data_IF_223079617647
#
_entry.id   IF_223079617647
#
_cell.length_a   1.000
_cell.length_b   1.000
_cell.length_c   1.000
_cell.angle_alpha   90.00
_cell.angle_beta   90.00
_cell.angle_gamma   90.00
#
_symmetry.space_group_name_H-M   'P 1'
#
loop_
_entity.id
_entity.type
_entity.pdbx_description
1 polymer ?
#
# COMPACT_ATOMS: atom_id res chain seq x y z
N UNK A 1 10.58 4.45 -7.61
CA UNK A 1 10.05 3.40 -7.94
C UNK A 1 8.54 3.43 -7.71
N UNK A 2 7.41 3.49 -8.97
CA UNK A 2 6.30 3.52 -9.09
C UNK A 2 5.79 2.58 -8.08
N UNK A 3 4.87 2.38 -7.51
CA UNK A 3 3.91 1.86 -6.63
C UNK A 3 3.80 1.21 -4.76
N UNK A 4 5.22 1.87 -5.15
CA UNK A 4 5.45 1.54 -3.43
C UNK A 4 4.04 1.68 -2.33
N UNK A 5 3.87 1.29 -1.55
CA UNK A 5 2.31 1.96 -0.73
C UNK A 5 3.24 1.56 0.69
N UNK A 6 2.52 2.61 1.36
CA UNK A 6 2.77 2.52 3.12
C UNK A 6 1.47 2.93 3.18
N UNK A 7 1.29 2.90 4.70
CA UNK A 7 0.09 2.78 5.72
C UNK A 7 0.70 4.16 6.42
N UNK A 8 -0.56 5.24 6.39
CA UNK A 8 0.17 6.11 6.99
C UNK A 8 -0.21 6.23 8.39
N UNK A 9 0.49 6.91 9.38
CA UNK A 9 -0.08 6.65 11.05
C UNK A 9 -0.91 7.66 11.54
N UNK A 10 -1.74 7.65 12.35
CA UNK A 10 -2.59 8.74 13.13
C UNK A 10 -1.90 8.88 14.48
N UNK A 11 -1.58 10.53 14.67
CA UNK A 11 -2.08 11.47 14.12
C UNK A 11 -1.29 11.97 12.92
N UNK A 12 -1.63 12.12 11.25
CA UNK A 12 -0.68 12.70 10.64
C UNK A 12 -0.79 14.59 10.60
N UNK A 13 0.90 14.57 10.46
CA UNK A 13 1.36 15.94 10.50
C UNK A 13 1.85 16.42 9.41
N UNK A 14 2.06 15.70 8.15
CA UNK A 14 3.34 16.18 7.24
C UNK A 14 2.21 16.54 5.55
N UNK A 15 2.26 17.07 4.70
CA UNK A 15 2.17 17.07 3.53
C UNK A 15 2.43 16.13 2.44
N UNK A 16 1.26 15.58 1.62
CA UNK A 16 1.77 14.66 0.62
C UNK A 16 2.98 15.59 -0.27
N UNK A 17 4.02 14.89 -0.68
CA UNK A 17 4.65 15.08 -1.83
C UNK A 17 4.32 15.05 -3.02
N UNK A 18 4.84 15.90 -4.21
CA UNK A 18 4.68 15.86 -5.80
C UNK A 18 4.42 14.30 -5.76
N UNK A 19 3.96 13.99 -7.27
CA UNK A 19 4.06 12.33 -7.50
C UNK A 19 3.60 11.25 -6.61
N UNK A 20 2.97 11.34 -5.64
CA UNK A 20 2.43 10.84 -4.37
C UNK A 20 0.77 11.06 -4.93
N UNK A 21 -0.01 9.63 -4.26
CA UNK A 21 -1.63 9.75 -4.17
C UNK A 21 -1.83 9.28 -2.84
N UNK A 22 -2.58 9.88 -2.26
CA UNK A 22 -3.73 9.69 -1.07
C UNK A 22 -5.11 9.07 -1.07
N UNK A 23 -4.74 7.85 -0.74
CA UNK A 23 -5.69 6.78 -0.49
C UNK A 23 -6.40 6.55 0.96
N UNK A 24 -7.90 6.61 1.16
CA UNK A 24 -8.24 6.64 2.33
C UNK A 24 -9.50 5.73 2.13
N UNK A 25 -9.78 4.01 2.59
CA UNK A 25 -10.53 3.30 2.76
C UNK A 25 -11.54 3.77 2.75
N UNK A 26 -13.03 3.53 2.15
CA UNK A 26 -13.90 3.80 2.90
C UNK A 26 -14.48 2.60 3.76
N UNK A 27 -14.49 2.54 4.80
CA UNK A 27 -14.75 1.24 5.72
C UNK A 27 -15.83 0.81 5.39
N UNK A 28 -17.22 1.17 5.33
CA UNK A 28 -18.49 0.54 4.41
C UNK A 28 -18.33 -0.36 3.35
N UNK A 29 -17.06 -0.55 2.74
CA UNK A 29 -16.80 -1.19 1.34
C UNK A 29 -15.42 -2.01 1.71
N UNK A 30 -14.63 -1.72 2.46
CA UNK A 30 -13.23 -2.32 2.32
C UNK A 30 -12.50 -1.92 3.30
N UNK A 31 -11.71 -3.01 4.27
CA UNK A 31 -11.18 -2.53 5.33
C UNK A 31 -9.87 -2.03 5.43
N UNK A 32 -9.48 -0.96 6.06
CA UNK A 32 -8.03 -0.34 5.25
C UNK A 32 -6.61 -0.77 5.96
N UNK A 33 -6.90 -2.08 6.46
CA UNK A 33 -5.71 -2.98 6.40
C UNK A 33 -5.37 -3.54 5.45
N UNK A 34 -7.07 -4.10 4.80
CA UNK A 34 -7.02 -4.94 3.97
C UNK A 34 -6.68 -4.40 2.62
N UNK A 35 -6.79 -3.21 2.72
CA UNK A 35 -6.76 -2.80 1.29
C UNK A 35 -4.97 -2.11 1.37
N UNK A 36 -4.46 -1.97 2.22
CA UNK A 36 -2.94 -1.79 2.28
C UNK A 36 -2.10 -3.16 2.27
N UNK A 37 -2.44 -4.46 2.45
CA UNK A 37 -2.09 -5.79 2.14
C UNK A 37 -2.14 -5.70 0.53
N UNK A 38 -3.49 -5.91 -0.01
CA UNK A 38 -4.06 -5.91 -1.34
C UNK A 38 -2.97 -5.01 -2.44
N UNK A 39 -3.06 -3.99 -2.16
CA UNK A 39 -1.95 -2.84 -2.67
C UNK A 39 -1.22 -3.45 -2.82
N UNK A 40 -0.14 -3.64 -1.92
CA UNK A 40 1.22 -4.79 -2.08
C UNK A 40 1.01 -5.82 -2.32
N UNK A 41 -0.14 -6.28 -2.60
CA UNK A 41 0.34 -7.56 -3.59
C UNK A 41 0.73 -7.66 -4.79
N UNK A 42 1.22 -8.94 -5.23
CA UNK A 42 1.95 -9.36 -6.29
C UNK A 42 1.55 -8.90 -7.99
N UNK A 43 0.18 -9.34 -7.40
CA UNK A 43 -0.83 -9.30 -8.51
C UNK A 43 -1.48 -7.57 -8.67
N UNK A 44 -1.79 -7.14 -7.55
CA UNK A 44 -1.86 -5.30 -8.01
C UNK A 44 -0.42 -4.64 -8.35
N UNK A 45 0.76 -4.60 -7.90
CA UNK A 45 1.83 -4.05 -8.14
C UNK A 45 2.08 -4.50 -9.91
N UNK A 46 1.64 -5.79 -10.46
CA UNK A 46 1.71 -5.93 -11.44
C UNK A 46 0.97 -5.08 -12.50
N UNK A 47 -0.03 -4.94 -12.02
CA UNK A 47 -1.38 -4.03 -12.43
C UNK A 47 -0.98 -2.36 -12.76
N UNK A 48 0.25 -2.41 -11.55
CA UNK A 48 0.85 -0.85 -11.80
C UNK A 48 1.93 -0.94 -12.69
N UNK A 49 2.45 -1.89 -12.75
CA UNK A 49 3.29 -1.54 -13.38
C UNK A 49 2.90 -1.71 -15.09
N UNK A 50 1.88 -2.56 -15.33
CA UNK A 50 1.54 -2.87 -16.93
C UNK A 50 0.74 -1.35 -17.03
N UNK A 51 0.55 -0.47 -16.15
CA UNK A 51 -0.21 1.12 -16.67
C UNK A 51 0.52 1.98 -16.50
N UNK A 52 2.36 1.39 -16.71
CA UNK A 52 3.43 2.76 -17.01
C UNK A 52 4.23 2.06 -17.60
N UNK A 53 4.27 0.96 -18.28
CA UNK A 53 4.75 0.49 -19.39
C UNK A 53 4.93 1.45 -20.99
N UNK A 54 5.54 2.21 -21.06
CA UNK A 54 5.99 3.03 -22.60
C UNK A 54 6.52 4.33 -21.46
N UNK A 55 6.34 4.26 -20.38
CA UNK A 55 6.58 6.20 -19.97
C UNK A 55 7.99 6.33 -19.70
N UNK A 56 8.38 7.34 -20.22
CA UNK A 56 9.79 7.66 -19.90
C UNK A 56 10.26 7.89 -18.74
N UNK A 57 9.37 8.67 -18.16
CA UNK A 57 9.34 8.43 -16.33
C UNK A 57 8.24 7.90 -15.83
N UNK A 58 8.49 6.90 -15.65
CA UNK A 58 7.91 5.93 -14.96
C UNK A 58 7.10 6.75 -13.52
N UNK A 59 5.89 6.50 -13.60
CA UNK A 59 5.06 7.16 -11.90
C UNK A 59 3.63 7.17 -12.26
N UNK A 60 3.10 6.10 -11.21
CA UNK A 60 2.06 5.82 -11.22
C UNK A 60 0.77 6.99 -11.00
N UNK A 61 0.06 7.32 -12.26
CA UNK A 61 -0.97 8.41 -12.52
C UNK A 61 -2.18 8.37 -11.92
N UNK A 62 -3.00 9.24 -11.25
CA UNK A 62 -3.73 9.19 -10.49
C UNK A 62 -5.37 8.63 -11.41
N UNK A 63 -5.32 9.21 -12.76
CA UNK A 63 -5.92 8.50 -13.65
C UNK A 63 -6.14 7.16 -13.83
N UNK A 64 -4.97 6.19 -13.52
CA UNK A 64 -4.83 4.59 -13.66
C UNK A 64 -5.53 4.15 -12.36
N UNK A 65 -5.75 5.15 -11.14
CA UNK A 65 -6.68 4.09 -10.05
C UNK A 65 -7.63 3.57 -10.34
N UNK A 66 -8.66 4.40 -11.71
CA UNK A 66 -9.56 3.71 -11.79
C UNK A 66 -10.20 2.39 -12.90
N UNK A 67 -8.31 1.82 -13.11
CA UNK A 67 -8.23 0.69 -13.57
C UNK A 67 -7.85 -0.42 -12.58
N UNK A 68 -7.78 -0.03 -11.66
CA UNK A 68 -7.37 -0.89 -10.65
C UNK A 68 -8.48 -2.26 -10.70
N UNK A 69 -8.10 -3.67 -10.85
CA UNK A 69 -9.05 -4.35 -10.49
C UNK A 69 -9.02 -4.73 -8.92
N UNK A 70 -9.87 -4.95 -7.83
CA UNK A 70 -8.95 -5.31 -6.71
C UNK A 70 -10.10 -6.16 -6.05
N UNK A 71 -10.31 -7.56 -5.52
CA UNK A 71 -10.46 -8.44 -5.13
C UNK A 71 -11.06 -8.04 -3.76
N UNK A 72 -12.51 -7.99 -3.31
CA UNK A 72 -13.10 -7.76 -2.44
C UNK A 72 -14.18 -8.95 -1.66
N UNK A 73 -13.48 -9.54 -0.91
CA UNK A 73 -13.72 -10.87 -0.24
C UNK A 73 -14.40 -10.52 1.13
N UNK A 74 -15.43 -11.46 1.60
CA UNK A 74 -15.58 -11.04 2.80
C UNK A 74 -15.49 -10.27 4.20
N UNK A 75 -15.83 -9.13 4.66
CA UNK A 75 -15.77 -8.44 5.74
C UNK A 75 -14.43 -9.51 6.55
N UNK A 76 -14.98 -10.32 6.73
CA UNK A 76 -14.31 -11.25 8.01
C UNK A 76 -12.75 -11.45 7.42
N UNK A 77 -12.71 -12.01 5.95
CA UNK A 77 -11.57 -12.39 5.42
C UNK A 77 -10.75 -11.19 5.29
N UNK A 78 -11.28 -10.64 4.77
CA UNK A 78 -10.55 -8.64 4.79
C UNK A 78 -9.82 -8.61 5.87
N UNK A 79 -10.70 -8.52 7.25
CA UNK A 79 -10.13 -8.49 8.53
C UNK A 79 -8.82 -9.39 8.80
N UNK A 80 -9.02 -10.39 8.66
CA UNK A 80 -7.67 -11.54 8.93
C UNK A 80 -6.48 -11.60 8.03
N UNK A 81 -6.63 -11.13 6.82
CA UNK A 81 -5.88 -11.09 5.92
C UNK A 81 -4.91 -9.73 6.35
N UNK A 82 -5.67 -8.75 6.54
CA UNK A 82 -5.10 -7.33 6.50
C UNK A 82 -4.51 -7.27 7.61
N UNK A 83 -5.44 -7.39 9.17
CA UNK A 83 -4.46 -7.90 10.12
C UNK A 83 -3.14 -8.69 10.91
N UNK A 84 -2.89 -9.76 9.79
CA UNK A 84 -2.15 -10.07 9.81
C UNK A 84 -0.64 -9.66 9.07
N UNK A 85 -1.41 -9.00 7.64
CA UNK A 85 -0.03 -8.04 7.20
C UNK A 85 0.66 -7.41 7.37
N UNK A 86 -0.49 -6.70 8.23
CA UNK A 86 0.05 -5.46 9.23
C UNK A 86 0.77 -5.97 10.21
N UNK A 87 1.01 -7.01 10.96
CA UNK A 87 1.74 -6.93 12.06
C UNK A 87 2.97 -7.52 11.63
N UNK A 88 3.19 -8.36 10.56
CA UNK A 88 3.64 -8.84 9.66
C UNK A 88 5.00 -7.56 9.48
N UNK A 89 3.76 -6.67 8.93
CA UNK A 89 4.72 -5.12 8.07
C UNK A 89 5.44 -4.74 9.14
N UNK A 90 4.73 -4.48 10.41
CA UNK A 90 5.35 -3.87 11.76
C UNK A 90 6.52 -4.42 12.06
N UNK A 91 6.64 -5.96 12.16
CA UNK A 91 7.73 -6.45 12.88
C UNK A 91 8.56 -6.47 11.79
N UNK A 92 8.47 -6.75 10.28
CA UNK A 92 9.40 -6.42 9.58
C UNK A 92 10.98 -5.22 9.42
N UNK A 93 9.55 -3.88 10.01
CA UNK A 93 10.20 -2.29 10.05
C UNK A 93 10.87 -2.66 11.71
N UNK A 94 10.08 -2.98 12.39
CA UNK A 94 11.00 -2.88 14.24
C UNK A 94 12.24 -3.84 13.94
N UNK A 95 12.59 -4.66 13.12
CA UNK A 95 13.96 -5.57 13.11
C UNK A 95 14.73 -4.69 12.15
N UNK A 96 14.39 -3.82 11.14
CA UNK A 96 15.12 -3.31 10.38
C UNK A 96 15.84 -2.20 11.20
N UNK A 97 15.08 -1.56 12.25
CA UNK A 97 15.45 -0.08 13.15
C UNK A 97 16.67 -1.00 14.00
N UNK A 98 16.10 -2.32 14.22
CA UNK A 98 17.26 -3.30 15.84
C UNK A 98 18.32 -3.30 14.73
N UNK A 99 18.41 -3.60 13.44
CA UNK A 99 19.60 -4.23 13.20
C UNK A 99 20.51 -2.83 12.12
N UNK A 100 19.77 -2.09 12.04
CA UNK A 100 20.16 -0.59 11.90
C UNK A 100 21.02 0.04 13.50
N UNK A 101 20.67 -0.13 14.54
CA UNK A 101 20.99 0.47 15.37
C UNK A 101 22.45 -0.47 15.76
N UNK A 102 22.21 -2.24 15.79
CA UNK A 102 23.47 -2.84 16.18
C UNK A 102 24.77 -2.85 15.30
N UNK A 103 24.45 -1.92 13.93
CA UNK A 103 25.59 -1.89 13.00
C UNK A 103 26.13 -0.33 13.55
N UNK A 104 25.38 0.07 14.09
CA UNK A 104 25.43 1.67 13.93
C UNK A 104 27.53 2.12 14.93
#
# INVERSE_FOLDING_TARGET
TPGRVCMVPDPVDFCIAQDMIALRADDKKIYNKYLFAVLRSREIQQQIYNTNVGDVIPHFKKQFMDQLLIPVPDRKIQEKIGNLYYQLSYKVELNKKINENLAA
#
